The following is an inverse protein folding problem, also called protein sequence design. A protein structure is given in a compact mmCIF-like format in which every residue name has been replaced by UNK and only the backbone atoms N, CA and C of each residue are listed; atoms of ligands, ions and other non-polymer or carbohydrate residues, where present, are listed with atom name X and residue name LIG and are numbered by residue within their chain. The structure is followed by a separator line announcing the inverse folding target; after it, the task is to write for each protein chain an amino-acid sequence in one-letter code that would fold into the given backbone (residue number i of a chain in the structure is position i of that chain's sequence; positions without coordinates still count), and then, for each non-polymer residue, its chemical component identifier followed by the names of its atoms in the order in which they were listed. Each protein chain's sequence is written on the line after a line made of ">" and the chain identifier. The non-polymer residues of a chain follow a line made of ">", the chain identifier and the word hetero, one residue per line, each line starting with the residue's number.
data_IF_155528081340
#
_entry.id   IF_155528081340
#
_cell.length_a   1.000
_cell.length_b   1.000
_cell.length_c   1.000
_cell.angle_alpha   90.00
_cell.angle_beta   90.00
_cell.angle_gamma   90.00
#
_symmetry.space_group_name_H-M   'P 1'
#
loop_
_entity.id
_entity.type
_entity.pdbx_description
1 polymer ?
#
# COMPACT_ATOMS: atom_id res chain seq x y z
N UNK A 1 3.24 -19.97 0.95
CA UNK A 1 4.09 -19.17 -0.04
C UNK A 1 5.63 -19.27 1.01
N UNK A 2 6.41 -20.33 0.49
CA UNK A 2 7.77 -20.86 0.87
C UNK A 2 8.49 -19.80 0.12
N UNK A 3 9.03 -18.38 0.23
CA UNK A 3 10.13 -18.09 -0.57
C UNK A 3 11.61 -18.10 0.25
N UNK A 4 11.98 -18.74 -0.77
CA UNK A 4 13.44 -18.57 -0.33
C UNK A 4 14.29 -17.49 -1.04
N UNK A 5 14.17 -16.46 0.34
CA UNK A 5 14.81 -14.69 -0.30
C UNK A 5 16.09 -15.08 -0.19
N UNK A 6 16.90 -14.52 -0.85
CA UNK A 6 18.25 -13.83 -0.89
C UNK A 6 19.47 -15.09 -1.39
N UNK A 7 19.34 -15.48 -2.48
CA UNK A 7 20.97 -16.29 -2.90
C UNK A 7 21.46 -14.79 -3.91
N UNK A 8 23.19 -14.28 -3.05
CA UNK A 8 23.93 -13.92 -3.52
C UNK A 8 23.69 -14.19 -5.54
N UNK A 9 24.30 -13.36 -6.66
CA UNK A 9 24.29 -13.61 -8.46
C UNK A 9 24.43 -15.15 -7.87
N UNK A 10 23.32 -15.69 -8.99
CA UNK A 10 23.50 -17.21 -9.41
C UNK A 10 24.13 -17.21 -11.39
N UNK A 11 24.80 -17.77 -11.12
CA UNK A 11 25.16 -17.99 -12.94
C UNK A 11 23.86 -18.67 -14.07
N UNK A 12 23.83 -18.70 -15.04
CA UNK A 12 23.05 -19.57 -15.78
C UNK A 12 23.02 -20.81 -15.45
N UNK A 13 23.77 -21.14 -15.23
CA UNK A 13 24.61 -22.46 -14.92
C UNK A 13 23.65 -22.99 -13.59
N UNK A 14 24.10 -22.38 -12.48
CA UNK A 14 23.52 -22.82 -11.58
C UNK A 14 21.86 -22.64 -11.17
N UNK A 15 21.61 -21.77 -11.80
CA UNK A 15 20.05 -21.49 -11.80
C UNK A 15 19.38 -22.61 -12.63
N UNK A 16 20.12 -23.19 -14.08
CA UNK A 16 19.28 -24.50 -14.47
C UNK A 16 19.69 -25.60 -13.76
N UNK A 17 21.12 -26.12 -12.97
CA UNK A 17 21.28 -27.11 -12.07
C UNK A 17 20.17 -27.17 -10.67
N UNK A 18 19.77 -26.23 -10.85
CA UNK A 18 18.64 -25.59 -9.18
C UNK A 18 17.32 -25.92 -10.07
N UNK A 19 16.75 -25.67 -11.02
CA UNK A 19 15.47 -25.87 -11.59
C UNK A 19 15.61 -27.47 -12.01
N UNK A 20 16.64 -27.90 -12.23
CA UNK A 20 16.43 -29.38 -12.60
C UNK A 20 16.57 -30.62 -11.92
N UNK A 21 16.72 -29.92 -10.80
CA UNK A 21 16.73 -30.71 -9.14
C UNK A 21 15.45 -30.54 -8.76
N UNK A 22 14.23 -29.80 -9.48
CA UNK A 22 12.64 -29.81 -9.46
C UNK A 22 12.23 -30.12 -10.35
N UNK A 23 12.92 -30.67 -11.14
CA UNK A 23 12.14 -31.49 -12.59
C UNK A 23 12.49 -33.19 -12.50
N UNK A 24 12.10 -33.22 -11.19
CA UNK A 24 12.08 -34.83 -10.86
C UNK A 24 10.41 -35.26 -10.58
N UNK A 25 9.90 -36.80 -10.98
CA UNK A 25 8.87 -37.20 -10.76
C UNK A 25 8.54 -36.94 -9.54
N UNK A 26 8.81 -37.20 -8.99
CA UNK A 26 8.37 -36.96 -7.47
C UNK A 26 7.76 -35.25 -7.42
N UNK A 27 7.96 -34.41 -7.50
CA UNK A 27 7.59 -33.13 -7.74
C UNK A 27 6.84 -32.76 -8.54
N UNK A 28 7.01 -33.33 -9.62
CA UNK A 28 6.05 -32.75 -10.66
C UNK A 28 4.98 -34.06 -11.65
N UNK A 29 4.90 -35.21 -11.11
CA UNK A 29 4.04 -36.11 -11.07
C UNK A 29 3.55 -36.27 -9.78
N UNK A 30 3.89 -36.92 -9.01
CA UNK A 30 3.58 -37.24 -7.66
C UNK A 30 2.74 -35.89 -7.17
N UNK A 31 3.30 -35.05 -7.29
CA UNK A 31 2.98 -34.18 -5.80
C UNK A 31 2.25 -32.75 -6.89
N UNK A 32 2.33 -32.57 -8.13
CA UNK A 32 2.10 -31.44 -8.87
C UNK A 32 2.59 -30.12 -8.91
N UNK A 33 4.27 -30.05 -7.94
CA UNK A 33 5.02 -29.19 -7.25
C UNK A 33 5.27 -28.11 -8.52
N UNK A 34 4.48 -27.32 -8.98
CA UNK A 34 5.94 -26.67 -10.51
C UNK A 34 6.60 -25.59 -9.36
N UNK A 35 7.38 -25.40 -9.37
CA UNK A 35 8.86 -24.05 -9.36
C UNK A 35 9.13 -22.96 -10.15
N UNK A 36 9.36 -21.83 -9.89
CA UNK A 36 9.24 -21.30 -11.41
C UNK A 36 10.55 -20.27 -10.50
N UNK A 37 11.59 -19.69 -11.29
CA UNK A 37 12.44 -19.08 -10.88
C UNK A 37 12.43 -17.84 -11.77
N UNK A 38 12.89 -16.96 -10.60
CA UNK A 38 12.45 -15.32 -11.13
C UNK A 38 14.03 -14.69 -11.16
N UNK A 39 14.59 -13.73 -12.03
CA UNK A 39 15.77 -13.17 -11.89
C UNK A 39 15.49 -11.48 -11.61
N UNK A 40 15.93 -10.40 -11.12
CA UNK A 40 16.23 -9.12 -11.20
C UNK A 40 17.12 -9.13 -10.80
N UNK A 41 18.43 -7.98 -11.13
CA UNK A 41 19.19 -7.49 -11.18
C UNK A 41 19.54 -7.52 -9.37
N UNK A 42 18.56 -7.69 -8.74
CA UNK A 42 19.24 -7.50 -6.71
C UNK A 42 18.87 -8.80 -6.61
N UNK A 43 18.34 -9.94 -7.03
CA UNK A 43 18.58 -11.07 -6.72
C UNK A 43 17.85 -12.17 -7.48
N UNK A 44 17.92 -13.52 -6.91
CA UNK A 44 17.18 -14.78 -7.39
C UNK A 44 16.18 -15.36 -6.94
N UNK A 45 15.28 -15.36 -6.84
CA UNK A 45 13.99 -16.08 -6.27
C UNK A 45 13.13 -17.06 -6.92
N UNK A 46 13.18 -18.24 -6.04
CA UNK A 46 12.24 -19.19 -6.28
C UNK A 46 11.03 -19.75 -5.29
N UNK A 47 10.11 -20.01 -6.83
CA UNK A 47 8.89 -19.75 -5.70
C UNK A 47 7.78 -21.16 -6.09
N UNK A 48 6.73 -21.36 -5.54
CA UNK A 48 6.13 -22.38 -6.23
C UNK A 48 5.00 -21.58 -7.22
N UNK A 49 4.61 -22.02 -8.40
CA UNK A 49 3.80 -21.47 -9.24
C UNK A 49 2.19 -21.64 -8.88
N UNK A 50 1.45 -20.27 -8.31
CA UNK A 50 0.48 -20.01 -8.12
C UNK A 50 -0.64 -19.05 -8.92
N UNK A 51 -1.88 -18.97 -9.12
CA UNK A 51 -2.58 -18.04 -9.76
C UNK A 51 -2.71 -16.95 -9.72
N UNK A 52 -2.33 -16.03 -8.63
CA UNK A 52 -2.13 -15.22 -8.47
C UNK A 52 -0.24 -14.63 -7.82
N UNK A 53 -0.20 -13.58 -8.12
CA UNK A 53 1.56 -12.98 -8.00
C UNK A 53 1.59 -12.06 -7.48
N UNK A 54 2.05 -11.48 -6.25
CA UNK A 54 2.42 -10.70 -5.88
C UNK A 54 3.68 -9.75 -6.32
N UNK A 55 3.50 -8.89 -7.09
CA UNK A 55 5.15 -8.77 -7.62
C UNK A 55 5.21 -6.96 -7.01
N UNK A 56 6.90 -7.63 -6.04
CA UNK A 56 7.26 -6.26 -5.14
C UNK A 56 8.67 -5.29 -6.15
N UNK A 57 9.14 -6.14 -7.12
CA UNK A 57 10.43 -6.02 -7.80
C UNK A 57 9.99 -4.73 -8.21
N UNK A 58 11.43 -3.46 -8.44
CA UNK A 58 11.85 -2.86 -9.03
C UNK A 58 11.45 -2.74 -10.71
N UNK A 59 11.78 -3.69 -10.98
CA UNK A 59 11.83 -3.97 -12.47
C UNK A 59 11.31 -5.65 -13.09
N UNK A 60 10.48 -5.55 -14.21
CA UNK A 60 10.26 -6.30 -15.01
C UNK A 60 11.55 -7.84 -14.97
N UNK A 61 10.91 -8.90 -14.26
CA UNK A 61 12.30 -9.57 -14.67
C UNK A 61 13.01 -10.53 -15.94
N UNK A 62 14.30 -10.04 -15.81
CA UNK A 62 15.27 -10.74 -16.70
C UNK A 62 15.49 -11.50 -17.23
N UNK A 63 15.49 -12.63 -15.65
CA UNK A 63 15.42 -14.24 -16.21
C UNK A 63 14.06 -14.59 -15.99
N UNK A 64 13.55 -15.61 -16.41
CA UNK A 64 12.28 -16.39 -16.05
C UNK A 64 12.63 -17.48 -16.72
N UNK A 65 12.42 -18.71 -15.66
CA UNK A 65 12.39 -20.28 -15.39
C UNK A 65 11.68 -21.03 -14.91
N UNK A 66 10.46 -21.86 -15.68
CA UNK A 66 9.35 -22.72 -14.93
C UNK A 66 10.24 -24.49 -15.22
N UNK A 67 9.67 -24.76 -14.11
CA UNK A 67 9.31 -26.51 -13.98
C UNK A 67 8.02 -26.59 -14.70
N UNK A 68 7.05 -26.06 -15.09
CA UNK A 68 5.63 -26.06 -15.40
C UNK A 68 5.53 -25.85 -17.38
N UNK A 69 5.87 -26.58 -18.13
CA UNK A 69 5.41 -26.21 -19.55
C UNK A 69 4.95 -25.81 -19.88
N UNK A 70 3.95 -25.23 -18.96
CA UNK A 70 2.59 -24.13 -19.45
C UNK A 70 3.08 -23.09 -18.35
N UNK A 71 3.90 -22.50 -17.70
CA UNK A 71 4.09 -21.59 -17.57
C UNK A 71 5.42 -20.43 -17.52
N UNK A 72 5.15 -19.37 -18.48
CA UNK A 72 5.86 -18.46 -18.98
C UNK A 72 6.15 -17.43 -18.37
N UNK A 73 6.67 -16.27 -19.02
CA UNK A 73 6.86 -15.17 -18.32
C UNK A 73 5.33 -14.07 -18.86
N UNK A 74 4.83 -14.99 -20.25
CA UNK A 74 3.72 -13.78 -20.16
C UNK A 74 2.43 -14.23 -19.31
N UNK A 75 2.02 -15.70 -18.85
CA UNK A 75 1.93 -16.14 -18.12
C UNK A 75 1.38 -15.39 -16.77
N UNK A 76 3.21 -14.85 -16.35
CA UNK A 76 3.31 -14.36 -14.92
C UNK A 76 2.57 -13.42 -15.09
N UNK A 77 2.67 -12.34 -15.98
CA UNK A 77 1.81 -10.94 -16.26
C UNK A 77 0.79 -11.15 -16.40
N UNK A 78 -0.14 -12.02 -16.72
CA UNK A 78 -1.29 -12.21 -16.72
C UNK A 78 -2.20 -12.78 -14.80
N UNK A 79 -1.52 -13.25 -14.23
CA UNK A 79 -1.04 -13.84 -13.12
C UNK A 79 -1.13 -12.64 -11.95
N UNK A 80 -0.45 -11.56 -12.31
CA UNK A 80 0.21 -10.47 -11.23
C UNK A 80 -0.81 -9.91 -10.83
N UNK A 81 -1.38 -10.03 -9.48
CA UNK A 81 -2.65 -8.68 -9.29
C UNK A 81 -2.61 -7.74 -8.09
N UNK A 82 -1.22 -7.97 -7.60
CA UNK A 82 -0.40 -6.44 -6.78
C UNK A 82 0.61 -6.06 -7.37
N UNK A 83 1.03 -4.93 -7.74
CA UNK A 83 2.51 -4.07 -7.88
C UNK A 83 2.29 -3.44 -6.50
N UNK A 84 3.24 -3.55 -6.04
CA UNK A 84 3.69 -2.69 -4.55
C UNK A 84 4.81 -2.05 -5.06
N UNK A 85 6.08 -1.64 -6.13
CA UNK A 85 6.92 -1.28 -5.99
C UNK A 85 6.87 0.23 -6.98
N UNK A 86 6.52 1.47 -6.63
CA UNK A 86 6.83 2.35 -7.39
C UNK A 86 7.46 2.10 -8.11
N UNK A 87 8.34 2.12 -8.46
CA UNK A 87 9.63 2.22 -9.47
C UNK A 87 9.90 1.31 -10.66
N UNK A 88 8.79 0.17 -10.96
CA UNK A 88 8.34 -0.63 -11.48
C UNK A 88 8.09 0.50 -13.01
N UNK A 89 7.43 0.99 -13.26
CA UNK A 89 7.15 2.27 -14.03
C UNK A 89 7.93 3.76 -14.59
N UNK A 90 9.40 3.90 -14.08
CA UNK A 90 10.00 4.54 -14.10
C UNK A 90 10.94 3.96 -15.12
N UNK A 91 10.87 2.38 -15.83
CA UNK A 91 11.45 2.22 -17.32
C UNK A 91 10.57 2.21 -17.83
N UNK A 92 10.74 2.15 -19.35
CA UNK A 92 10.22 1.81 -20.32
C UNK A 92 9.88 0.52 -20.12
N UNK A 93 8.45 -0.25 -20.08
CA UNK A 93 7.25 -1.49 -20.01
C UNK A 93 7.35 -1.89 -21.58
N UNK A 94 7.29 -2.80 -22.28
CA UNK A 94 6.84 -3.25 -23.17
C UNK A 94 5.63 -2.58 -24.15
N UNK A 95 4.75 -2.40 -24.65
CA UNK A 95 3.70 -2.40 -24.70
C UNK A 95 2.61 -3.69 -25.06
N UNK A 96 3.61 -4.56 -24.97
CA UNK A 96 3.01 -5.93 -25.28
C UNK A 96 2.77 -6.89 -23.69
N UNK A 97 2.91 -5.62 -22.86
CA UNK A 97 3.12 -6.49 -21.21
C UNK A 97 1.50 -5.90 -20.77
N UNK A 98 0.59 -6.82 -20.13
CA UNK A 98 -0.58 -6.36 -19.79
C UNK A 98 -0.89 -7.54 -18.35
N UNK A 99 -1.58 -6.56 -17.13
CA UNK A 99 -1.76 -7.17 -16.35
C UNK A 99 -3.18 -6.98 -15.37
N UNK A 100 -3.51 -8.00 -16.57
CA UNK A 100 -5.54 -7.82 -16.34
C UNK A 100 -6.00 -8.63 -15.17
N UNK A 101 -5.17 -8.86 -14.56
CA UNK A 101 -5.72 -9.14 -12.94
C UNK A 101 -5.72 -8.06 -11.56
N UNK A 102 -4.32 -7.37 -12.07
CA UNK A 102 -4.69 -6.53 -11.12
C UNK A 102 -5.69 -5.45 -10.46
N UNK A 103 -5.38 -6.01 -8.64
CA UNK A 103 -6.57 -5.62 -8.05
C UNK A 103 -5.80 -4.50 -7.11
N UNK A 104 -4.50 -4.36 -6.69
CA UNK A 104 -3.89 -3.50 -6.28
C UNK A 104 -2.40 -3.08 -6.95
N UNK A 105 -2.17 -1.97 -7.02
CA UNK A 105 -1.61 -1.09 -7.40
C UNK A 105 -0.54 0.25 -6.43
N UNK A 106 0.28 0.20 -6.85
CA UNK A 106 0.94 1.57 -6.29
C UNK A 106 1.59 2.19 -6.85
N UNK A 107 1.67 3.41 -6.95
CA UNK A 107 2.37 4.39 -8.20
C UNK A 107 3.01 5.99 -7.17
N UNK A 108 3.78 6.39 -8.06
CA UNK A 108 4.93 7.37 -7.39
C UNK A 108 4.52 8.48 -8.21
N UNK A 109 4.07 9.70 -7.77
CA UNK A 109 3.70 11.11 -7.65
C UNK A 109 5.09 11.82 -8.05
N UNK A 110 5.07 12.55 -9.16
CA UNK A 110 4.07 12.83 -10.37
C UNK A 110 3.96 11.82 -11.12
N UNK A 111 2.63 11.40 -11.58
CA UNK A 111 2.52 10.55 -12.36
C UNK A 111 3.15 10.41 -13.72
N UNK A 112 3.72 9.68 -14.06
CA UNK A 112 4.37 9.40 -15.58
C UNK A 112 3.62 9.15 -16.52
N UNK A 113 3.87 10.14 -17.75
CA UNK A 113 2.94 9.84 -18.67
C UNK A 113 3.11 8.75 -19.57
N UNK A 114 4.08 7.60 -19.27
CA UNK A 114 4.13 6.46 -19.94
C UNK A 114 3.37 5.39 -19.06
N UNK A 115 3.17 5.83 -18.00
CA UNK A 115 2.21 4.89 -17.07
C UNK A 115 0.55 4.92 -17.65
N UNK A 116 -0.02 5.73 -18.89
CA UNK A 116 -1.59 5.55 -19.40
C UNK A 116 -1.22 4.61 -20.54
N UNK A 117 0.00 4.42 -20.99
CA UNK A 117 0.25 3.06 -22.30
C UNK A 117 0.31 1.86 -21.53
N UNK A 118 0.79 1.95 -20.65
CA UNK A 118 1.35 0.15 -19.89
C UNK A 118 0.01 0.11 -19.18
N UNK A 119 -0.65 0.20 -18.69
CA UNK A 119 -1.72 0.05 -17.65
C UNK A 119 -2.98 -0.23 -18.67
N UNK A 120 -3.75 -0.94 -19.24
CA UNK A 120 -4.62 -0.95 -20.22
C UNK A 120 -5.70 -0.78 -19.48
N UNK A 121 -6.31 -1.69 -18.75
CA UNK A 121 -7.20 -2.13 -17.79
C UNK A 121 -7.15 -1.61 -16.41
N UNK A 122 -7.17 -0.39 -15.65
CA UNK A 122 -7.68 0.10 -14.22
C UNK A 122 -9.05 0.08 -13.60
N UNK A 123 -9.52 -0.77 -14.66
CA UNK A 123 -11.04 -0.85 -13.86
C UNK A 123 -11.60 -1.43 -12.90
N UNK A 124 -10.60 -2.72 -12.23
CA UNK A 124 -11.03 -3.74 -11.64
C UNK A 124 -9.53 -3.52 -10.23
N UNK A 125 -8.76 -2.21 -10.31
CA UNK A 125 -7.86 -2.07 -9.38
C UNK A 125 -8.80 -1.29 -7.88
N UNK A 126 -9.25 -2.17 -7.35
CA UNK A 126 -9.57 -1.95 -5.65
C UNK A 126 -8.93 -1.23 -4.66
N UNK A 127 -7.61 -1.53 -4.97
CA UNK A 127 -6.86 -0.81 -4.09
C UNK A 127 -5.58 0.26 -4.45
N UNK A 128 -5.61 1.36 -4.18
CA UNK A 128 -4.32 1.82 -4.58
C UNK A 128 -3.38 2.59 -3.67
N UNK A 129 -2.11 2.77 -3.47
CA UNK A 129 -1.03 3.34 -2.85
C UNK A 129 -0.33 4.34 -3.44
N UNK A 130 -0.59 5.56 -3.31
CA UNK A 130 0.37 7.28 -3.80
C UNK A 130 1.67 7.10 -2.79
N UNK A 131 2.84 7.38 -3.87
CA UNK A 131 3.91 7.82 -2.77
C UNK A 131 4.16 9.11 -3.27
N UNK A 132 3.89 10.01 -2.71
CA UNK A 132 4.34 11.56 -2.99
C UNK A 132 6.00 11.81 -2.49
N UNK A 133 6.54 12.28 -3.66
CA UNK A 133 7.94 12.97 -3.93
C UNK A 133 8.52 13.82 -4.41
N UNK A 134 7.10 14.52 -4.70
CA UNK A 134 6.82 16.07 -5.41
C UNK A 134 5.91 16.13 -5.45
N UNK A 135 5.72 17.32 -5.88
CA UNK A 135 4.52 18.27 -6.15
C UNK A 135 3.84 17.69 -7.44
N UNK A 136 2.21 17.34 -6.86
CA UNK A 136 1.99 16.81 -8.25
C UNK A 136 0.57 17.38 -9.33
N UNK A 137 0.39 16.56 -10.30
CA UNK A 137 -0.86 17.25 -10.90
C UNK A 137 -1.90 16.72 -10.50
N UNK A 138 -2.67 17.63 -9.86
CA UNK A 138 -4.46 17.12 -9.59
C UNK A 138 -5.39 17.12 -10.85
N UNK A 139 -4.75 17.15 -11.91
CA UNK A 139 -5.10 16.51 -13.51
C UNK A 139 -4.98 15.50 -13.56
N UNK A 140 -3.87 15.13 -13.42
CA UNK A 140 -3.32 13.52 -13.36
C UNK A 140 -3.86 12.95 -12.77
N UNK A 141 -3.79 13.17 -11.65
CA UNK A 141 -4.20 12.32 -10.36
C UNK A 141 -5.57 12.31 -10.58
N UNK A 142 -6.21 13.01 -10.85
CA UNK A 142 -8.05 12.95 -11.19
C UNK A 142 -7.94 11.98 -12.37
N UNK A 143 -7.62 12.28 -13.43
CA UNK A 143 -7.40 11.21 -14.67
C UNK A 143 -6.94 9.85 -14.45
N UNK A 144 -6.34 9.77 -13.13
CA UNK A 144 -5.93 7.93 -12.53
C UNK A 144 -7.42 7.53 -11.93
N UNK A 145 -8.02 8.02 -11.34
CA UNK A 145 -8.85 8.04 -10.47
C UNK A 145 -10.05 7.92 -11.10
N UNK A 146 -10.49 8.84 -12.25
CA UNK A 146 -11.52 8.52 -13.11
C UNK A 146 -11.28 6.83 -14.12
N UNK A 147 -10.54 5.99 -14.10
CA UNK A 147 -10.04 4.63 -14.33
C UNK A 147 -10.25 3.97 -13.71
N UNK A 148 -10.66 3.88 -12.60
CA UNK A 148 -10.68 3.41 -11.22
C UNK A 148 -11.83 3.43 -10.18
N UNK A 149 -12.94 3.15 -10.88
CA UNK A 149 -14.71 3.11 -10.67
C UNK A 149 -14.65 2.05 -9.30
N UNK A 150 -13.83 1.37 -9.13
CA UNK A 150 -13.78 0.31 -7.89
C UNK A 150 -12.70 0.35 -6.78
N UNK A 151 -12.04 1.51 -6.96
CA UNK A 151 -11.23 1.74 -5.88
C UNK A 151 -11.88 2.04 -4.58
N UNK A 152 -11.35 0.84 -3.51
CA UNK A 152 -12.09 1.16 -2.26
C UNK A 152 -11.15 1.65 -0.93
N UNK A 153 -9.50 1.15 -1.48
CA UNK A 153 -8.73 1.43 -0.36
C UNK A 153 -7.55 2.62 -0.98
N UNK A 154 -7.75 3.41 -0.34
CA UNK A 154 -6.36 4.46 -1.08
C UNK A 154 -5.48 4.31 0.42
N UNK A 155 -4.24 3.86 0.24
CA UNK A 155 -2.71 4.23 0.51
C UNK A 155 -2.00 5.63 0.49
N UNK A 156 -2.03 6.60 1.44
CA UNK A 156 -1.14 7.70 0.94
C UNK A 156 0.55 7.43 1.94
N UNK A 157 1.69 7.76 0.68
CA UNK A 157 2.76 7.77 1.54
C UNK A 157 3.90 8.76 1.28
N UNK A 158 4.38 9.49 2.14
CA UNK A 158 4.79 10.46 2.19
C UNK A 158 6.21 10.70 3.30
N UNK A 159 6.84 10.86 2.36
CA UNK A 159 8.32 10.71 2.93
C UNK A 159 8.89 12.17 3.61
N UNK A 160 9.99 12.19 4.31
CA UNK A 160 9.68 13.78 5.35
C UNK A 160 10.20 15.10 4.50
N UNK A 161 10.80 14.39 3.00
CA UNK A 161 11.49 15.87 2.82
C UNK A 161 10.34 17.12 2.47
N UNK A 162 9.20 17.09 2.30
CA UNK A 162 8.44 17.61 1.64
C UNK A 162 6.51 17.23 1.93
N UNK A 163 6.09 18.44 2.32
CA UNK A 163 4.40 18.79 3.03
C UNK A 163 3.45 17.73 2.57
N UNK A 164 2.65 17.14 2.43
CA UNK A 164 1.84 16.13 1.97
C UNK A 164 0.95 17.46 1.32
N UNK A 165 0.87 17.05 0.43
CA UNK A 165 0.47 18.22 -0.91
C UNK A 165 -1.36 18.11 -0.80
N UNK A 166 -1.57 19.33 0.13
CA UNK A 166 -3.32 19.51 0.21
C UNK A 166 -4.26 18.72 -0.82
N UNK A 167 -3.72 19.60 -1.84
CA UNK A 167 -4.75 19.40 -3.10
C UNK A 167 -5.01 18.10 -3.41
N UNK A 168 -5.20 17.26 -2.84
CA UNK A 168 -5.23 16.19 -2.79
C UNK A 168 -6.60 15.87 -2.61
N UNK A 169 -6.79 16.58 -1.06
CA UNK A 169 -8.39 16.77 -0.42
C UNK A 169 -9.12 17.51 -1.87
N UNK A 170 -9.41 18.13 -3.05
CA UNK A 170 -9.58 19.04 -3.87
C UNK A 170 -10.03 17.72 -4.92
N UNK A 171 -9.09 16.42 -5.10
CA UNK A 171 -9.96 15.37 -6.18
C UNK A 171 -11.14 15.20 -5.33
N UNK A 172 -12.04 14.85 -7.06
CA UNK A 172 -13.23 13.91 -6.75
C UNK A 172 -12.70 12.74 -7.10
N UNK A 173 -13.24 11.86 -6.12
CA UNK A 173 -12.90 10.41 -5.95
C UNK A 173 -14.66 10.04 -6.46
N UNK A 174 -14.62 9.17 -7.61
CA UNK A 174 -15.63 8.28 -8.71
C UNK A 174 -16.39 7.46 -7.49
N UNK A 175 -15.25 6.85 -6.90
CA UNK A 175 -15.50 5.67 -6.09
C UNK A 175 -15.55 5.80 -4.90
N UNK A 176 -16.54 5.10 -4.06
CA UNK A 176 -16.57 5.49 -2.21
C UNK A 176 -15.36 4.90 -2.14
N UNK A 177 -14.33 5.47 -1.03
CA UNK A 177 -13.37 4.70 -0.55
C UNK A 177 -13.69 4.89 0.84
N UNK A 178 -13.74 3.33 0.91
CA UNK A 178 -14.22 2.90 2.35
C UNK A 178 -13.04 2.26 3.44
N UNK A 179 -11.89 2.72 2.89
CA UNK A 179 -10.10 2.56 3.96
C UNK A 179 -9.31 3.50 3.25
N UNK A 180 -9.12 4.52 3.98
CA UNK A 180 -8.35 5.61 3.90
C UNK A 180 -7.12 5.32 4.92
N UNK A 181 -5.63 5.18 4.31
CA UNK A 181 -4.29 4.82 5.48
C UNK A 181 -3.15 6.01 4.99
N UNK A 182 -2.81 6.59 5.81
CA UNK A 182 -1.45 7.33 5.98
C UNK A 182 0.03 6.81 6.27
N UNK A 183 0.00 6.74 5.63
CA UNK A 183 1.61 4.83 6.48
C UNK A 183 2.42 5.83 5.89
N UNK A 184 3.72 5.67 6.80
CA UNK A 184 4.38 6.28 6.71
C UNK A 184 4.31 7.89 6.49
N UNK A 185 3.81 8.85 7.14
CA UNK A 185 3.48 9.66 6.47
C UNK A 185 3.68 10.65 7.46
N UNK A 186 5.21 11.93 7.61
CA UNK A 186 5.64 12.85 8.32
C UNK A 186 4.89 13.83 8.69
N UNK A 187 3.23 13.54 7.84
CA UNK A 187 2.84 15.32 8.06
C UNK A 187 1.93 14.57 9.44
N UNK A 188 1.82 15.13 10.67
CA UNK A 188 0.97 15.26 11.68
C UNK A 188 -0.59 16.18 11.43
N UNK A 189 -1.66 15.66 11.04
CA UNK A 189 -2.86 16.62 10.90
C UNK A 189 -3.48 17.16 11.89
N UNK A 190 -3.40 18.71 11.78
CA UNK A 190 -3.65 19.47 12.99
C UNK A 190 -5.74 19.65 12.55
N UNK A 191 -6.21 20.31 13.40
CA UNK A 191 -7.37 20.39 13.32
C UNK A 191 -7.86 21.05 11.93
N UNK A 192 -7.10 22.13 11.96
CA UNK A 192 -7.48 22.45 10.18
C UNK A 192 -7.47 21.98 9.17
N UNK A 193 -6.14 20.37 9.14
CA UNK A 193 -6.45 19.97 8.18
C UNK A 193 -7.42 18.51 8.13
N UNK A 194 -7.72 18.09 9.61
CA UNK A 194 -8.80 17.26 9.53
C UNK A 194 -10.19 17.99 8.97
N UNK A 195 -10.55 18.60 9.49
CA UNK A 195 -11.45 19.63 9.52
C UNK A 195 -11.47 19.87 7.17
N UNK A 196 -10.68 20.07 6.97
CA UNK A 196 -9.88 19.35 5.23
C UNK A 196 -10.54 18.33 5.08
N UNK A 197 -10.23 17.47 5.46
CA UNK A 197 -10.26 16.04 5.17
C UNK A 197 -11.85 15.71 5.49
N UNK A 198 -12.42 16.00 6.41
CA UNK A 198 -13.78 15.59 6.74
C UNK A 198 -14.78 16.07 5.55
N UNK A 199 -14.53 17.51 5.12
CA UNK A 199 -15.04 18.05 3.83
C UNK A 199 -14.77 17.73 2.51
N UNK A 200 -13.70 16.84 2.36
CA UNK A 200 -13.23 16.21 1.21
C UNK A 200 -14.10 14.92 0.81
N UNK A 201 -14.32 15.14 -0.64
CA UNK A 201 -15.01 13.54 -1.56
C UNK A 201 -14.45 12.01 -0.75
N UNK A 202 -12.59 12.56 -0.53
CA UNK A 202 -12.07 11.38 -0.31
C UNK A 202 -12.73 10.72 1.16
N UNK A 203 -12.50 11.66 2.18
CA UNK A 203 -13.62 11.18 3.38
C UNK A 203 -15.03 10.60 3.91
N UNK A 204 -15.52 11.03 2.27
CA UNK A 204 -17.11 11.16 2.55
C UNK A 204 -17.89 9.69 3.06
N UNK A 205 -17.08 8.69 2.67
CA UNK A 205 -17.46 6.97 2.58
C UNK A 205 -16.52 6.89 3.68
N UNK A 206 -15.43 6.98 3.81
CA UNK A 206 -14.65 6.25 4.72
C UNK A 206 -15.57 5.79 6.20
N UNK A 207 -14.90 4.56 5.89
CA UNK A 207 -15.37 3.47 7.32
C UNK A 207 -14.01 3.62 7.86
N UNK A 208 -12.85 3.50 7.51
CA UNK A 208 -11.78 3.08 8.43
C UNK A 208 -10.77 4.03 7.84
N UNK A 209 -10.14 4.60 8.89
CA UNK A 209 -8.95 5.79 8.83
C UNK A 209 -8.16 5.49 9.70
N UNK A 210 -6.77 5.06 9.06
CA UNK A 210 -5.46 5.04 9.80
C UNK A 210 -5.07 7.12 9.24
N UNK A 211 -4.46 6.93 10.25
CA UNK A 211 -3.51 9.16 10.34
C UNK A 211 -3.12 9.37 11.69
N UNK A 212 -1.68 9.58 11.21
CA UNK A 212 -1.00 10.14 12.09
C UNK A 212 -1.65 11.90 12.34
N UNK A 213 -2.10 11.91 13.61
CA UNK A 213 -2.54 13.20 14.41
C UNK A 213 -1.75 13.85 15.38
N UNK A 214 -1.49 15.52 15.53
CA UNK A 214 -0.85 16.19 16.40
C UNK A 214 -1.25 16.56 17.66
N UNK A 215 -3.05 15.95 17.74
CA UNK A 215 -3.35 16.43 19.63
C UNK A 215 -4.76 14.97 19.43
N UNK A 216 -5.24 15.36 20.49
CA UNK A 216 -6.69 14.78 20.74
C UNK A 216 -7.63 15.38 19.90
N UNK A 217 -7.45 16.69 20.10
CA UNK A 217 -8.34 17.59 19.46
C UNK A 217 -9.12 17.25 17.89
N UNK A 218 -7.84 16.54 16.81
CA UNK A 218 -7.76 16.64 15.88
C UNK A 218 -8.40 15.30 15.65
N UNK A 219 -8.66 13.55 16.61
CA UNK A 219 -9.14 13.21 16.98
C UNK A 219 -11.11 13.63 17.06
N UNK A 220 -11.26 14.19 17.81
CA UNK A 220 -12.54 14.63 18.19
C UNK A 220 -12.69 15.01 16.82
N UNK A 221 -12.54 16.35 15.92
CA UNK A 221 -12.90 16.55 15.37
C UNK A 221 -13.44 15.56 14.04
N UNK A 222 -12.28 14.59 13.73
CA UNK A 222 -12.52 13.22 13.06
C UNK A 222 -13.95 12.32 12.85
N UNK A 223 -13.76 11.88 14.30
CA UNK A 223 -14.84 11.22 14.72
C UNK A 223 -15.92 12.07 14.73
N UNK A 224 -16.20 13.26 14.91
CA UNK A 224 -17.66 13.82 15.06
C UNK A 224 -18.08 14.44 13.58
N UNK A 225 -16.90 14.35 12.58
CA UNK A 225 -17.62 14.97 11.01
C UNK A 225 -17.53 14.21 10.33
N UNK A 226 -16.95 12.56 10.51
CA UNK A 226 -17.22 11.71 9.38
C UNK A 226 -18.28 10.85 9.65
N UNK A 227 -19.34 11.05 9.71
CA UNK A 227 -20.42 10.10 9.69
C UNK A 227 -20.12 8.60 8.93
N UNK A 228 -19.78 8.25 8.48
CA UNK A 228 -19.77 6.90 8.12
C UNK A 228 -18.40 6.20 9.22
N UNK A 229 -17.90 6.82 9.80
CA UNK A 229 -16.31 6.35 10.42
C UNK A 229 -16.82 5.11 11.32
N UNK A 230 -16.17 4.05 11.25
CA UNK A 230 -16.37 2.93 12.26
C UNK A 230 -15.69 2.52 12.81
N UNK A 231 -14.09 2.86 11.89
CA UNK A 231 -12.73 2.31 12.63
C UNK A 231 -11.79 3.53 12.59
N UNK A 232 -10.99 4.30 12.88
CA UNK A 232 -9.94 5.23 13.70
C UNK A 232 -9.06 4.52 14.29
N UNK A 233 -7.41 4.88 13.70
CA UNK A 233 -6.16 4.58 13.94
C UNK A 233 -6.05 5.97 14.22
N UNK A 234 -5.30 6.59 15.32
CA UNK A 234 -4.62 7.79 15.34
C UNK A 234 -3.26 7.34 16.10
N UNK A 235 -2.19 8.03 15.38
CA UNK A 235 -0.89 7.58 15.66
C UNK A 235 -0.01 9.30 15.66
N UNK A 236 0.22 9.34 17.13
CA UNK A 236 0.89 10.45 17.46
C UNK A 236 2.34 10.86 17.23
N UNK A 237 3.34 11.96 17.40
CA UNK A 237 4.62 12.05 16.94
C UNK A 237 5.80 11.51 17.97
N UNK A 238 6.46 10.84 17.20
CA UNK A 238 7.51 9.62 18.39
C UNK A 238 8.09 10.85 19.44
N UNK A 239 7.63 11.43 20.29
CA UNK A 239 7.93 12.26 21.61
C UNK A 239 9.60 11.93 21.70
N UNK A 240 10.03 10.59 20.95
CA UNK A 240 11.39 10.09 21.60
C UNK A 240 12.61 10.37 20.85
N UNK A 241 12.60 10.78 19.86
CA UNK A 241 13.58 11.91 18.79
C UNK A 241 14.02 13.25 20.16
N UNK A 242 13.85 13.40 20.70
CA UNK A 242 14.54 14.53 21.49
C UNK A 242 15.30 13.74 22.95
N UNK A 243 16.44 13.50 22.49
CA UNK A 243 17.31 12.72 23.60
C UNK A 243 17.17 13.43 25.34
N UNK A 244 16.12 14.56 25.69
CA UNK A 244 16.57 14.92 26.86
C UNK A 244 15.65 15.47 27.71
N UNK A 245 13.76 14.19 27.32
CA UNK A 245 12.69 14.32 28.03
C UNK A 245 13.43 13.08 29.30
N UNK A 246 12.80 13.69 30.43
CA UNK A 246 12.72 11.73 31.48
C UNK A 246 11.69 11.41 30.33
N UNK A 247 11.49 9.78 30.02
CA UNK A 247 10.29 8.81 30.28
C UNK A 247 9.22 9.92 30.76
N UNK A 248 8.34 9.67 29.36
CA UNK A 248 7.07 10.15 30.07
C UNK A 248 6.48 8.81 30.27
N UNK A 249 7.00 8.12 31.16
CA UNK A 249 5.72 7.53 31.83
C UNK A 249 4.54 8.14 31.30
N UNK A 250 3.83 8.13 30.83
CA UNK A 250 2.82 8.54 29.70
C UNK A 250 1.34 8.44 31.22
N UNK A 251 0.53 9.08 31.75
CA UNK A 251 -0.41 8.60 32.37
C UNK A 251 -1.32 7.86 31.13
N UNK A 252 -0.82 7.30 30.70
CA UNK A 252 -1.48 6.22 29.34
C UNK A 252 -2.81 6.45 29.49
N UNK A 253 -3.25 6.13 30.21
CA UNK A 253 -4.89 6.37 30.63
C UNK A 253 -5.48 7.48 30.71
N UNK A 254 -4.65 8.73 30.63
CA UNK A 254 -5.27 9.93 30.58
C UNK A 254 -6.12 10.68 29.28
N UNK A 255 -4.94 10.49 28.21
CA UNK A 255 -5.26 10.58 26.81
C UNK A 255 -6.77 9.94 26.49
N UNK A 256 -7.05 8.47 27.03
CA UNK A 256 -8.08 7.77 27.15
C UNK A 256 -8.73 8.43 27.66
N UNK A 257 -9.24 8.38 28.62
CA UNK A 257 -10.30 9.29 29.81
C UNK A 257 -10.59 9.85 29.46
N UNK A 258 -9.59 10.97 29.00
CA UNK A 258 -10.12 12.22 28.31
C UNK A 258 -11.02 12.37 26.98
N UNK A 259 -10.32 11.16 25.84
CA UNK A 259 -11.38 10.79 24.83
C UNK A 259 -12.77 10.59 25.13
N UNK A 260 -12.42 9.48 26.40
CA UNK A 260 -14.06 9.06 26.45
C UNK A 260 -15.01 9.66 27.11
N UNK A 261 -14.52 10.43 27.75
CA UNK A 261 -15.15 11.98 28.29
C UNK A 261 -15.52 12.96 27.20
N UNK A 262 -15.00 12.75 26.13
CA UNK A 262 -15.14 13.99 24.67
C UNK A 262 -15.93 13.22 24.15
N UNK A 263 -16.21 12.30 23.78
CA UNK A 263 -16.15 11.24 22.45
C UNK A 263 -17.81 11.50 22.85
N UNK A 264 -18.63 10.58 21.76
CA UNK A 264 -20.05 9.66 22.27
C UNK A 264 -19.69 8.10 22.53
N UNK A 265 -20.82 7.41 23.85
CA UNK A 265 -20.56 6.79 24.37
C UNK A 265 -20.53 5.10 23.07
N UNK A 266 -20.99 5.87 21.94
CA UNK A 266 -21.01 4.63 21.08
C UNK A 266 -19.75 4.11 20.97
N UNK A 267 -18.39 5.00 21.39
CA UNK A 267 -17.33 4.55 20.82
C UNK A 267 -16.76 3.77 21.68
N UNK A 268 -15.97 2.96 21.75
CA UNK A 268 -14.35 1.88 21.98
C UNK A 268 -13.65 2.52 21.59
N UNK A 269 -12.81 2.71 22.93
CA UNK A 269 -11.40 3.39 22.87
C UNK A 269 -10.35 2.21 23.50
N UNK A 270 -9.20 2.14 23.04
CA UNK A 270 -8.21 1.07 23.20
C UNK A 270 -7.03 2.18 22.83
N UNK A 271 -5.15 1.69 23.03
CA UNK A 271 -4.45 1.33 22.67
C UNK A 271 -4.27 0.63 21.53
N UNK A 272 -3.38 0.91 20.95
CA UNK A 272 -2.29 -0.03 19.80
C UNK A 272 -1.24 -1.45 20.64
N UNK A 273 -1.80 -2.66 20.29
CA UNK A 273 -0.71 -3.54 21.54
C UNK A 273 0.51 -3.34 20.45
N UNK A 274 0.62 -3.46 19.64
CA UNK A 274 2.02 -3.48 18.81
C UNK A 274 2.88 -1.94 18.37
N UNK A 275 1.75 -1.05 18.75
CA UNK A 275 2.10 0.49 19.38
C UNK A 275 1.65 1.90 19.91
N UNK A 276 2.28 1.83 21.40
CA UNK A 276 1.89 2.05 22.28
C UNK A 276 1.12 3.54 22.19
N UNK A 277 2.26 4.84 21.14
CA UNK A 277 1.86 5.54 21.03
C UNK A 277 0.40 6.04 19.80
N UNK A 278 0.15 4.19 19.41
CA UNK A 278 -1.61 4.85 18.40
C UNK A 278 -2.74 4.51 19.36
N UNK A 279 -3.62 5.80 19.13
CA UNK A 279 -5.17 5.29 19.82
C UNK A 279 -5.90 4.79 18.59
N UNK A 280 -6.98 3.41 18.83
CA UNK A 280 -8.04 2.89 18.25
C UNK A 280 -8.55 2.82 19.04
N UNK A 281 -10.12 3.37 17.96
CA UNK A 281 -11.14 3.87 17.85
C UNK A 281 -12.39 2.73 17.09
N UNK A 282 -13.23 2.44 18.02
CA UNK A 282 -14.51 1.27 17.36
C UNK A 282 -15.65 2.04 17.50
N UNK A 283 -16.71 2.88 16.60
CA UNK A 283 -17.71 3.51 16.50
C UNK A 283 -18.85 2.86 16.04
N UNK A 284 -19.53 2.51 16.94
CA UNK A 284 -20.89 1.82 16.54
C UNK A 284 -22.45 2.50 15.89
#
# INVERSE_FOLDING_TARGET
>A
MTKLHGMRWMTEEQIDELMNSFRTSFWIDEHRWFVRCISNEDCVSFETVSNAFHYTDKKLPGVFRSTDSQDNIERLYTTIDRISDVTLFNQPISSKIYFPKLHSLSVKCPINDQYWSMISNLHDVSSLSLDFTTDFSQSKLQALLNRMPHLRTLTIHQKSLLPLPMSLFNCTFPSSIYCLDFENCEHYFNEKDCIRLTRSSLASHCERLDIPVKNLQSIIILVCNMNNLCALRASFPDEQTYENRPSRICNDDEDIQWLIEHLPSTCAISRDPSCFNDIRIWIK
#
